data_IF_335254648922
#
_entry.id   IF_335254648922
#
_cell.length_a   1.000
_cell.length_b   1.000
_cell.length_c   1.000
_cell.angle_alpha   90.00
_cell.angle_beta   90.00
_cell.angle_gamma   90.00
#
_symmetry.space_group_name_H-M   'P 1'
#
loop_
_entity.id
_entity.type
_entity.pdbx_description
1 polymer ?
#
# COMPACT_ATOMS: atom_id res chain seq x y z
N UNK A 1 1.62 -13.33 -2.11
CA UNK A 1 0.49 -13.29 -3.56
C UNK A 1 -0.65 -12.45 -2.87
N UNK A 2 -0.62 -11.77 -4.09
CA UNK A 2 -1.62 -10.22 -3.44
C UNK A 2 -3.02 -10.19 -4.47
N UNK A 3 -3.97 -10.17 -3.20
CA UNK A 3 -5.46 -10.20 -3.70
C UNK A 3 -6.03 -9.08 -3.82
N UNK A 4 -6.72 -8.97 -5.35
CA UNK A 4 -7.10 -7.77 -5.74
C UNK A 4 -8.63 -7.77 -5.79
N UNK A 5 -9.74 -7.18 -5.13
CA UNK A 5 -11.24 -6.78 -5.00
C UNK A 5 -11.36 -6.23 -5.84
N UNK A 6 -12.26 -6.39 -6.80
CA UNK A 6 -13.08 -5.86 -8.00
C UNK A 6 -14.10 -5.60 -7.56
N UNK A 7 -15.46 -5.14 -8.56
CA UNK A 7 -16.63 -5.69 -7.75
C UNK A 7 -17.29 -6.56 -8.43
N UNK A 8 -16.46 -7.10 -9.63
CA UNK A 8 -17.00 -8.54 -10.39
C UNK A 8 -16.26 -9.72 -10.36
N UNK A 9 -14.92 -9.55 -9.86
CA UNK A 9 -14.27 -10.44 -9.80
C UNK A 9 -12.54 -10.29 -8.87
N UNK A 10 -12.02 -11.51 -8.83
CA UNK A 10 -11.02 -11.49 -7.95
C UNK A 10 -9.82 -11.56 -8.54
N UNK A 11 -8.55 -10.87 -8.69
CA UNK A 11 -7.61 -11.01 -9.36
C UNK A 11 -6.26 -11.22 -8.01
N UNK A 12 -5.41 -12.18 -8.44
CA UNK A 12 -4.42 -12.49 -7.67
C UNK A 12 -3.42 -12.69 -8.46
N UNK A 13 -2.47 -12.34 -7.74
CA UNK A 13 -0.90 -11.83 -8.54
C UNK A 13 -0.09 -12.02 -7.60
N UNK A 14 1.14 -13.05 -8.04
CA UNK A 14 2.33 -13.11 -7.48
C UNK A 14 3.11 -11.57 -7.62
N UNK A 15 3.95 -11.32 -6.05
CA UNK A 15 5.11 -10.41 -6.36
C UNK A 15 5.83 -10.30 -7.86
N UNK A 16 6.32 -11.19 -8.21
CA UNK A 16 6.67 -10.96 -9.81
C UNK A 16 6.17 -10.64 -10.80
N UNK A 17 4.58 -11.16 -10.88
CA UNK A 17 3.78 -10.85 -11.81
C UNK A 17 3.36 -9.34 -12.07
N UNK A 18 3.27 -8.67 -10.63
CA UNK A 18 2.85 -7.68 -10.48
C UNK A 18 4.17 -6.32 -10.77
N UNK A 19 5.79 -7.02 -10.37
CA UNK A 19 6.81 -6.10 -11.05
C UNK A 19 6.45 -6.35 -12.37
N UNK A 20 6.80 -7.79 -12.62
CA UNK A 20 6.99 -7.60 -14.39
C UNK A 20 5.72 -6.71 -14.98
N UNK A 21 4.26 -6.63 -15.01
CA UNK A 21 3.14 -5.73 -15.09
C UNK A 21 3.64 -4.56 -14.79
N UNK A 22 4.57 -3.81 -13.57
CA UNK A 22 4.58 -2.51 -13.46
C UNK A 22 6.05 -2.26 -14.40
N UNK A 23 6.75 -3.23 -14.81
CA UNK A 23 8.27 -2.80 -15.35
C UNK A 23 7.47 -2.18 -16.56
N UNK A 24 6.46 -2.53 -17.38
CA UNK A 24 6.04 -1.68 -18.69
C UNK A 24 5.42 -0.30 -18.53
N UNK A 25 5.41 -0.01 -17.61
CA UNK A 25 4.84 1.30 -17.18
C UNK A 25 5.69 2.01 -15.96
N UNK A 26 7.16 2.54 -16.21
CA UNK A 26 7.74 3.07 -15.07
C UNK A 26 7.13 4.58 -14.26
N UNK A 27 6.28 4.82 -14.53
CA UNK A 27 5.51 6.03 -14.31
C UNK A 27 4.76 5.91 -13.24
N UNK A 28 4.25 4.84 -13.94
CA UNK A 28 2.55 4.43 -12.93
C UNK A 28 3.70 3.32 -11.43
N UNK A 29 4.95 2.92 -11.84
CA UNK A 29 5.73 2.28 -11.02
C UNK A 29 6.27 3.38 -9.50
N UNK A 30 6.20 4.74 -10.43
CA UNK A 30 6.75 5.27 -9.09
C UNK A 30 5.61 6.08 -8.66
N UNK A 31 5.02 6.49 -8.99
CA UNK A 31 3.75 7.23 -8.24
C UNK A 31 3.36 6.43 -7.27
N UNK A 32 3.27 4.68 -7.90
CA UNK A 32 2.41 3.56 -6.38
C UNK A 32 3.76 3.69 -5.63
N UNK A 33 4.93 3.60 -5.89
CA UNK A 33 5.77 4.00 -4.68
C UNK A 33 5.66 5.41 -3.73
N UNK A 34 5.38 6.19 -4.20
CA UNK A 34 5.27 8.09 -3.93
C UNK A 34 4.16 7.25 -2.50
N UNK A 35 2.58 7.22 -3.28
CA UNK A 35 1.34 6.77 -2.39
C UNK A 35 1.67 5.91 -1.31
N UNK A 36 2.66 4.35 -1.58
CA UNK A 36 3.03 3.73 -0.70
C UNK A 36 3.79 4.64 0.42
N UNK A 37 4.47 5.28 0.57
CA UNK A 37 5.45 5.90 2.07
C UNK A 37 4.44 6.77 2.22
N UNK A 38 3.72 7.71 1.73
CA UNK A 38 2.89 8.64 2.23
C UNK A 38 1.67 7.63 2.99
N UNK A 39 1.07 6.88 3.14
CA UNK A 39 0.30 5.96 3.75
C UNK A 39 0.91 5.17 4.47
N UNK A 40 2.19 4.39 4.46
CA UNK A 40 2.65 4.37 5.21
C UNK A 40 3.32 5.35 6.49
N UNK A 41 3.68 6.09 6.04
CA UNK A 41 3.70 7.71 7.15
C UNK A 41 2.59 8.31 8.06
N UNK A 42 1.47 8.02 7.40
CA UNK A 42 -0.17 8.55 7.77
C UNK A 42 0.01 7.43 9.17
N UNK A 43 -0.02 6.17 8.56
CA UNK A 43 -0.35 4.70 9.35
C UNK A 43 0.45 5.31 10.55
N UNK A 44 2.06 5.27 10.60
CA UNK A 44 2.93 5.63 11.47
C UNK A 44 2.48 6.99 12.59
N UNK A 45 1.91 7.95 12.03
CA UNK A 45 1.47 8.99 12.95
C UNK A 45 0.67 8.62 14.01
N UNK A 46 -0.66 8.38 13.59
CA UNK A 46 -2.01 7.84 13.71
C UNK A 46 -1.61 6.75 14.93
N UNK A 47 -0.62 5.98 14.49
CA UNK A 47 -0.21 4.42 15.81
C UNK A 47 0.84 5.60 16.83
N UNK A 48 1.13 6.89 16.70
CA UNK A 48 1.93 6.96 17.78
C UNK A 48 1.19 8.10 18.21
N UNK A 49 -0.11 8.70 17.53
CA UNK A 49 -1.48 9.74 18.50
C UNK A 49 -1.42 8.67 19.34
N UNK A 50 -2.46 7.77 18.75
CA UNK A 50 -3.36 6.44 20.00
C UNK A 50 -2.09 5.73 20.99
N UNK A 51 -1.24 5.79 20.77
CA UNK A 51 -0.19 5.11 22.05
C UNK A 51 -0.18 6.57 23.41
N UNK A 52 -0.20 7.80 22.61
CA UNK A 52 -0.11 8.74 23.55
C UNK A 52 -1.64 9.12 24.45
N UNK A 53 -2.48 8.56 23.66
CA UNK A 53 -3.93 9.30 24.22
C UNK A 53 -4.14 7.75 25.24
N UNK A 54 -3.51 6.86 25.16
CA UNK A 54 -3.73 5.56 26.18
C UNK A 54 -2.94 5.83 27.14
N UNK A 55 -1.82 6.70 27.36
CA UNK A 55 -1.15 6.75 28.25
C UNK A 55 -1.36 7.75 29.23
N UNK A 56 -2.39 8.91 28.94
CA UNK A 56 -2.74 10.09 29.69
C UNK A 56 -4.31 10.03 30.01
N UNK A 57 -4.87 8.47 29.81
CA UNK A 57 -6.79 8.29 30.26
C UNK A 57 -6.28 7.86 31.13
#
# INVERSE_FOLDING_TARGET
>A
MIEIRLPKCRLFLTEEEVEHLLKHDPELWEAALKRGKAIMRARQRNARQGKEGEKHG
#
